data_IF_717333241605
#
_entry.id   IF_717333241605
#
_cell.length_a   1.000
_cell.length_b   1.000
_cell.length_c   1.000
_cell.angle_alpha   90.00
_cell.angle_beta   90.00
_cell.angle_gamma   90.00
#
_symmetry.space_group_name_H-M   'P 1'
#
loop_
_entity.id
_entity.type
_entity.pdbx_description
1 polymer ?
#
# COMPACT_ATOMS: atom_id res chain seq x y z
N UNK A 1 17.54 31.47 -6.28
CA UNK A 1 17.15 30.88 -6.92
C UNK A 1 15.71 30.54 -6.07
N UNK A 2 14.56 29.97 -6.45
CA UNK A 2 13.19 29.87 -6.07
C UNK A 2 12.92 28.48 -6.85
N UNK A 3 13.58 27.11 -6.14
CA UNK A 3 13.05 26.11 -6.33
C UNK A 3 11.54 26.29 -5.96
N UNK A 4 11.15 25.26 -6.99
CA UNK A 4 9.43 24.97 -6.38
C UNK A 4 9.21 23.68 -4.98
N UNK A 5 7.85 24.34 -4.78
CA UNK A 5 7.81 23.21 -3.69
C UNK A 5 7.33 22.26 -3.49
N UNK A 6 8.04 20.93 -3.98
CA UNK A 6 6.97 19.45 -4.25
C UNK A 6 5.91 19.61 -3.00
N UNK A 7 5.19 18.84 -2.93
CA UNK A 7 4.04 18.01 -2.04
C UNK A 7 5.00 16.98 -1.78
N UNK A 8 5.24 16.86 -0.65
CA UNK A 8 5.88 15.75 0.31
C UNK A 8 4.32 15.02 0.84
N UNK A 9 4.50 13.63 0.42
CA UNK A 9 2.94 13.29 1.08
C UNK A 9 3.94 11.85 2.32
N UNK A 10 3.40 11.60 3.38
CA UNK A 10 4.27 10.60 4.59
C UNK A 10 4.39 9.65 4.19
N UNK A 11 2.68 9.31 3.92
CA UNK A 11 1.72 7.77 3.09
C UNK A 11 2.82 7.04 2.27
N UNK A 12 3.56 7.95 1.27
CA UNK A 12 4.47 7.34 0.10
C UNK A 12 5.63 7.05 0.58
N UNK A 13 6.08 7.67 1.41
CA UNK A 13 7.18 7.23 2.60
C UNK A 13 7.63 5.73 3.37
N UNK A 14 6.15 5.40 4.01
CA UNK A 14 6.22 4.64 4.57
C UNK A 14 5.31 2.92 3.91
N UNK A 15 6.25 2.50 3.15
CA UNK A 15 5.80 1.72 1.85
C UNK A 15 6.24 0.31 2.40
N UNK A 16 6.95 0.25 3.42
CA UNK A 16 7.77 -0.90 4.43
C UNK A 16 7.43 -1.22 5.50
N UNK A 17 7.43 -2.49 6.46
CA UNK A 17 7.03 -2.36 8.04
C UNK A 17 8.53 -1.66 8.64
N UNK A 18 9.68 -1.60 7.98
CA UNK A 18 10.56 -0.87 8.21
C UNK A 18 10.74 0.05 8.51
N UNK A 19 10.24 1.20 7.45
CA UNK A 19 9.87 2.36 7.36
C UNK A 19 8.96 2.94 8.25
N UNK A 20 7.93 2.31 8.44
CA UNK A 20 6.70 2.69 9.46
C UNK A 20 7.42 2.16 11.15
N UNK A 21 8.43 0.98 11.03
CA UNK A 21 8.67 1.04 12.57
C UNK A 21 9.15 1.90 12.91
N UNK A 22 10.36 2.58 12.21
CA UNK A 22 11.13 3.83 12.44
C UNK A 22 10.56 5.07 12.50
N UNK A 23 9.44 5.14 11.55
CA UNK A 23 8.66 6.28 11.51
C UNK A 23 8.48 6.33 13.42
N UNK A 24 7.64 5.44 13.65
CA UNK A 24 6.79 5.60 14.79
C UNK A 24 8.22 5.64 16.16
N UNK A 25 9.18 4.71 15.91
CA UNK A 25 10.03 4.60 16.97
C UNK A 25 10.70 6.25 17.34
N UNK A 26 10.74 7.04 16.30
CA UNK A 26 11.26 8.49 16.57
C UNK A 26 9.70 9.46 16.63
N UNK A 27 8.67 9.61 16.21
CA UNK A 27 7.50 9.52 17.23
C UNK A 27 7.57 9.65 18.46
N UNK A 28 7.17 8.40 18.95
CA UNK A 28 7.45 7.61 20.02
C UNK A 28 8.77 8.38 21.14
N UNK A 29 9.89 8.56 20.73
CA UNK A 29 11.21 8.83 21.37
C UNK A 29 11.15 10.71 21.54
N UNK A 30 10.36 11.34 20.55
CA UNK A 30 10.54 12.30 20.66
C UNK A 30 9.41 13.09 21.75
N UNK A 31 8.20 12.31 21.79
CA UNK A 31 7.02 12.29 22.55
C UNK A 31 5.91 13.23 22.71
N UNK A 32 6.15 13.73 21.56
CA UNK A 32 5.13 14.68 20.99
C UNK A 32 3.86 14.53 20.72
N UNK A 33 2.58 14.74 21.65
CA UNK A 33 1.20 14.34 21.70
C UNK A 33 0.67 14.24 20.07
N UNK A 34 0.98 16.15 19.57
CA UNK A 34 0.43 16.05 18.37
C UNK A 34 0.78 15.44 17.24
N UNK A 35 2.15 15.20 17.00
CA UNK A 35 2.54 13.84 16.34
C UNK A 35 2.31 12.31 16.35
N UNK A 36 2.01 12.30 17.62
CA UNK A 36 1.33 10.87 18.14
C UNK A 36 0.02 10.79 17.27
N UNK A 37 -0.89 11.94 17.38
CA UNK A 37 -1.74 11.65 16.95
C UNK A 37 -2.06 11.84 15.52
N UNK A 38 -0.70 12.05 15.36
CA UNK A 38 -0.46 12.28 13.55
C UNK A 38 -0.44 10.99 12.95
N UNK A 39 0.67 9.89 13.68
CA UNK A 39 0.78 9.01 13.24
C UNK A 39 -0.03 7.91 13.36
N UNK A 40 -1.06 8.16 14.63
CA UNK A 40 -2.41 7.31 14.10
C UNK A 40 -3.06 7.23 12.57
N UNK A 41 -3.55 8.66 12.41
CA UNK A 41 -3.99 8.79 10.85
C UNK A 41 -3.18 7.99 10.05
N UNK A 42 -1.84 8.52 10.00
CA UNK A 42 -0.92 8.00 9.13
C UNK A 42 -1.07 6.89 8.87
N UNK A 43 -0.75 5.94 9.74
CA UNK A 43 -0.89 4.68 9.57
C UNK A 43 -2.26 3.54 9.40
N UNK A 44 -3.65 4.81 9.89
CA UNK A 44 -4.69 4.14 8.87
C UNK A 44 -4.68 4.45 7.34
N UNK A 45 -3.83 5.09 7.01
CA UNK A 45 -4.16 5.80 5.06
C UNK A 45 -3.09 4.59 4.79
N UNK A 46 -1.94 4.01 5.64
CA UNK A 46 -0.77 3.49 5.25
C UNK A 46 -0.84 1.77 4.80
N UNK A 47 -2.17 1.58 5.91
CA UNK A 47 -2.90 0.26 5.85
C UNK A 47 -4.09 0.11 4.59
N UNK A 48 -4.73 1.43 4.58
CA UNK A 48 -5.59 1.31 3.28
C UNK A 48 -4.69 1.19 2.32
N UNK A 49 -3.48 2.16 1.87
CA UNK A 49 -2.42 1.93 0.46
C UNK A 49 -2.81 0.37 0.28
N UNK A 50 -1.96 -0.34 1.69
CA UNK A 50 -1.20 -1.51 1.26
C UNK A 50 -2.69 -2.30 1.15
N UNK A 51 -3.74 -2.87 1.93
CA UNK A 51 -4.64 -3.19 1.42
C UNK A 51 -5.06 -3.11 -0.21
N UNK A 52 -5.30 -1.90 -0.33
CA UNK A 52 -5.55 -1.44 -1.78
C UNK A 52 -4.71 -1.99 -2.75
N UNK A 53 -3.42 -2.07 -2.74
CA UNK A 53 -1.84 -2.80 -3.09
C UNK A 53 -2.49 -4.22 -3.21
N UNK A 54 -2.46 -4.48 -1.96
CA UNK A 54 -3.01 -6.30 -2.27
C UNK A 54 -4.64 -6.73 -3.26
N UNK A 55 -5.12 -5.63 -3.04
CA UNK A 55 -6.36 -6.02 -3.55
C UNK A 55 -6.15 -5.81 -4.93
N UNK A 56 -4.82 -5.18 -5.85
CA UNK A 56 -4.75 -4.60 -6.86
C UNK A 56 -3.92 -5.98 -7.39
N UNK A 57 -2.54 -6.63 -5.88
CA UNK A 57 -1.92 -7.68 -6.21
C UNK A 57 -2.06 -8.71 -7.32
N UNK A 58 -3.92 -8.94 -7.65
CA UNK A 58 -4.43 -9.70 -8.25
C UNK A 58 -4.64 -9.31 -9.41
N UNK A 59 -4.32 -8.29 -9.63
CA UNK A 59 -4.50 -8.14 -11.27
C UNK A 59 -3.51 -7.29 -12.29
N UNK A 60 -2.41 -8.55 -12.57
CA UNK A 60 -2.15 -8.74 -13.48
C UNK A 60 -2.72 -9.30 -14.73
N UNK A 61 -3.91 -9.59 -14.48
CA UNK A 61 -5.01 -10.00 -15.38
C UNK A 61 -6.16 -9.02 -15.21
N UNK A 62 -6.70 -8.27 -16.40
CA UNK A 62 -7.87 -7.62 -16.68
C UNK A 62 -8.73 -8.25 -15.59
N UNK A 63 -9.53 -7.58 -14.55
CA UNK A 63 -11.24 -8.58 -14.20
C UNK A 63 -12.11 -8.84 -15.18
N UNK A 64 -11.81 -9.82 -15.78
CA UNK A 64 -12.68 -10.21 -16.77
C UNK A 64 -13.83 -11.03 -16.27
N UNK A 65 -15.13 -10.67 -16.65
CA UNK A 65 -16.46 -11.41 -15.79
C UNK A 65 -16.16 -12.91 -15.96
N UNK A 66 -16.20 -13.57 -15.24
CA UNK A 66 -16.04 -15.16 -14.94
C UNK A 66 -16.72 -16.02 -16.36
N UNK A 67 -15.94 -16.52 -16.75
CA UNK A 67 -15.92 -16.93 -18.36
C UNK A 67 -15.68 -18.78 -17.85
N UNK A 68 -16.53 -19.28 -17.95
CA UNK A 68 -16.37 -20.93 -17.68
C UNK A 68 -15.93 -21.29 -18.55
N UNK A 69 -16.12 -21.05 -19.78
CA UNK A 69 -15.30 -21.47 -21.18
C UNK A 69 -13.62 -21.27 -20.82
N UNK A 70 -13.47 -20.45 -21.07
CA UNK A 70 -12.04 -19.67 -20.40
C UNK A 70 -11.41 -20.81 -19.72
N UNK A 71 -12.10 -21.10 -18.60
CA UNK A 71 -11.35 -21.52 -17.45
C UNK A 71 -11.09 -23.09 -17.87
N UNK A 72 -12.14 -23.48 -18.14
CA UNK A 72 -11.73 -25.12 -18.85
C UNK A 72 -10.92 -25.10 -19.78
N UNK A 73 -11.01 -23.91 -21.07
CA UNK A 73 -9.64 -24.37 -21.78
C UNK A 73 -8.32 -23.94 -20.78
N UNK A 74 -8.29 -23.77 -19.97
CA UNK A 74 -6.82 -23.25 -19.35
C UNK A 74 -6.86 -24.69 -18.28
N UNK A 75 -7.93 -25.39 -17.73
CA UNK A 75 -7.32 -26.58 -17.04
C UNK A 75 -7.09 -27.60 -17.82
N UNK A 76 -7.47 -27.79 -19.00
CA UNK A 76 -7.29 -28.90 -20.01
C UNK A 76 -5.79 -28.85 -20.84
N UNK A 77 -5.80 -27.95 -21.10
CA UNK A 77 -4.51 -27.33 -21.64
C UNK A 77 -3.00 -27.72 -20.24
N UNK A 78 -3.62 -27.75 -19.23
CA UNK A 78 -2.46 -27.99 -17.69
C UNK A 78 -2.49 -29.09 -17.95
N UNK A 79 -2.58 -30.30 -18.71
CA UNK A 79 -2.80 -31.48 -18.58
C UNK A 79 -1.79 -32.79 -19.96
N UNK A 80 -1.31 -31.15 -20.95
CA UNK A 80 0.08 -32.02 -21.65
C UNK A 80 1.18 -32.12 -21.02
#
# INVERSE_FOLDING_TARGET
MTLPLTTFDLVDLLDSEEAINEYLSQVIAEGDESELLRAEEILVKVIEKIRAALVFGESSGELQPFDPSVFNQRMISTRE
#
